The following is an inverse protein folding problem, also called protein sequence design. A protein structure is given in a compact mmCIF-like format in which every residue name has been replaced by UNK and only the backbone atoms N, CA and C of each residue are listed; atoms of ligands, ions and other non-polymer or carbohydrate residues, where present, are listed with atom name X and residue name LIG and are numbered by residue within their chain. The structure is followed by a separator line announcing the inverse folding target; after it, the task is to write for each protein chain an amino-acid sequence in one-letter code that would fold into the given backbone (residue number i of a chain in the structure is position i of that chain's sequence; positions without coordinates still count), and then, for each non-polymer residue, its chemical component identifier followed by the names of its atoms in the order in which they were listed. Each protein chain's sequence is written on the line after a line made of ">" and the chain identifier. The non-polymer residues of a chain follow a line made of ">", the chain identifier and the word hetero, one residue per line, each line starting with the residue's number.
data_IF_668534776383
#
_entry.id   IF_668534776383
#
_cell.length_a   1.000
_cell.length_b   1.000
_cell.length_c   1.000
_cell.angle_alpha   90.00
_cell.angle_beta   90.00
_cell.angle_gamma   90.00
#
_symmetry.space_group_name_H-M   'P 1'
#
loop_
_entity.id
_entity.type
_entity.pdbx_description
1 polymer ?
#
# COMPACT_ATOMS: atom_id res chain seq x y z
N UNK A 1 -14.32 6.82 -19.16
CA UNK A 1 -13.68 5.81 -18.68
C UNK A 1 -13.98 6.48 -16.92
N UNK A 2 -14.39 5.51 -15.89
CA UNK A 2 -15.03 5.67 -14.63
C UNK A 2 -13.28 5.34 -14.31
N UNK A 3 -12.40 6.62 -13.33
CA UNK A 3 -11.54 6.18 -12.34
C UNK A 3 -11.97 5.22 -11.57
N UNK A 4 -11.51 4.36 -11.31
CA UNK A 4 -11.37 3.52 -10.04
C UNK A 4 -10.85 4.48 -9.06
N UNK A 5 -12.05 4.03 -7.90
CA UNK A 5 -11.79 5.03 -7.13
C UNK A 5 -10.41 4.35 -5.78
N UNK A 6 -9.48 5.04 -6.29
CA UNK A 6 -7.93 4.50 -5.16
C UNK A 6 -7.93 5.42 -4.05
N UNK A 7 -7.97 4.68 -3.05
CA UNK A 7 -7.58 4.89 -1.67
C UNK A 7 -6.03 4.85 -0.94
N UNK A 8 -5.65 5.88 -0.76
CA UNK A 8 -4.20 6.21 0.46
C UNK A 8 -3.99 6.09 1.57
N UNK A 9 -3.58 5.33 2.01
CA UNK A 9 -3.32 5.29 3.29
C UNK A 9 -1.64 5.36 3.81
N UNK A 10 -1.24 6.47 4.08
CA UNK A 10 -0.32 7.01 4.56
C UNK A 10 0.39 6.35 5.77
N UNK A 11 1.93 6.69 5.84
CA UNK A 11 2.65 6.14 6.89
C UNK A 11 2.30 6.89 8.34
N UNK A 12 3.19 6.78 9.38
CA UNK A 12 3.11 7.85 10.37
C UNK A 12 3.04 8.90 10.10
N UNK A 13 2.64 9.91 10.43
CA UNK A 13 2.00 11.35 10.02
C UNK A 13 1.30 11.91 10.10
N UNK A 14 1.14 13.45 9.33
CA UNK A 14 -0.14 14.13 9.12
C UNK A 14 -0.62 13.93 8.32
N UNK A 15 -1.61 13.93 7.59
CA UNK A 15 -2.27 13.52 6.23
C UNK A 15 -1.55 15.14 5.46
N UNK A 16 -1.78 16.17 5.82
CA UNK A 16 -0.92 17.47 5.22
C UNK A 16 0.06 16.81 4.72
N UNK A 17 1.28 15.95 5.13
CA UNK A 17 2.39 15.86 4.74
C UNK A 17 2.22 14.65 3.20
N UNK A 18 1.09 14.50 3.21
CA UNK A 18 0.82 13.52 1.57
C UNK A 18 -0.31 14.32 0.81
N UNK A 19 -0.33 15.71 0.94
CA UNK A 19 -1.66 16.57 0.14
C UNK A 19 -1.27 16.24 -1.16
N UNK A 20 0.02 16.45 -1.76
CA UNK A 20 0.47 16.05 -3.75
C UNK A 20 -0.50 14.61 -3.65
N UNK A 21 -0.70 13.60 -3.18
CA UNK A 21 -1.31 12.59 -3.53
C UNK A 21 -2.93 12.58 -4.15
N UNK A 22 -3.47 13.75 -2.59
CA UNK A 22 -5.05 14.31 -2.87
C UNK A 22 -5.47 14.48 -4.41
N UNK A 23 -4.03 14.48 -5.63
CA UNK A 23 -4.82 15.05 -6.32
C UNK A 23 -4.90 13.38 -7.64
N UNK A 24 -4.10 12.47 -7.00
CA UNK A 24 -4.44 11.50 -7.66
C UNK A 24 -5.53 9.81 -6.85
N UNK A 25 -5.42 10.42 -5.49
CA UNK A 25 -6.08 9.56 -4.42
C UNK A 25 -7.33 9.95 -3.83
N UNK A 26 -7.63 9.36 -3.29
CA UNK A 26 -8.37 9.91 -1.98
C UNK A 26 -8.05 9.20 -0.57
N UNK A 27 -7.36 10.16 -0.06
CA UNK A 27 -6.49 10.34 1.11
C UNK A 27 -7.07 10.64 2.55
N UNK A 28 -7.46 9.69 3.16
CA UNK A 28 -8.68 9.92 4.33
C UNK A 28 -7.45 10.11 5.55
N UNK A 29 -8.26 10.69 6.59
CA UNK A 29 -7.71 10.96 7.96
C UNK A 29 -7.53 9.79 8.84
N UNK A 30 -6.50 9.14 8.81
CA UNK A 30 -6.11 7.66 10.13
C UNK A 30 -5.61 8.20 11.30
N UNK A 31 -6.57 7.85 12.35
CA UNK A 31 -6.25 7.92 14.05
C UNK A 31 -5.32 6.61 14.18
N UNK A 32 -4.14 7.58 14.12
CA UNK A 32 -2.92 6.33 14.66
C UNK A 32 -2.86 5.45 16.12
N UNK A 33 -3.92 6.03 16.77
CA UNK A 33 -3.97 6.14 18.51
C UNK A 33 -4.95 4.68 18.30
N UNK A 34 -5.62 4.73 17.27
CA UNK A 34 -7.10 3.82 17.95
C UNK A 34 -6.78 2.96 16.18
N UNK A 35 -5.85 2.89 15.06
CA UNK A 35 -5.57 2.26 13.92
C UNK A 35 -6.86 2.40 13.43
N UNK A 36 -7.88 3.16 13.42
CA UNK A 36 -8.95 3.81 12.82
C UNK A 36 -8.86 4.48 11.59
N UNK A 37 -9.36 4.18 10.28
CA UNK A 37 -10.15 4.78 9.12
C UNK A 37 -10.79 4.85 8.43
N UNK A 38 -11.72 5.46 7.98
CA UNK A 38 -12.51 5.38 7.09
C UNK A 38 -12.42 5.54 5.52
N UNK A 39 -12.41 4.52 4.98
CA UNK A 39 -12.42 4.03 3.61
C UNK A 39 -14.10 3.95 2.49
N UNK A 40 -13.89 4.55 1.83
CA UNK A 40 -14.99 4.42 0.73
C UNK A 40 -15.60 3.23 0.50
N UNK A 41 -16.57 3.19 0.58
CA UNK A 41 -17.35 1.71 0.07
C UNK A 41 -17.13 1.11 -1.17
N UNK A 42 -16.91 2.00 -2.10
CA UNK A 42 -16.82 2.11 -3.55
C UNK A 42 -15.22 1.56 -3.93
N UNK A 43 -13.78 2.10 -3.22
CA UNK A 43 -12.75 1.63 -2.91
C UNK A 43 -12.52 0.28 -3.60
N UNK A 44 -11.78 0.40 -4.70
CA UNK A 44 -11.98 -0.62 -5.43
C UNK A 44 -9.81 -1.24 -5.26
N UNK A 45 -9.47 -0.10 -5.42
CA UNK A 45 -7.81 -0.03 -5.15
C UNK A 45 -7.55 0.35 -3.53
N UNK A 46 -6.39 -0.17 -2.82
CA UNK A 46 -6.09 0.42 -1.85
C UNK A 46 -4.62 0.34 -1.92
N UNK A 47 -4.35 1.49 -1.82
CA UNK A 47 -2.77 1.57 -1.32
C UNK A 47 -2.11 2.26 -0.13
N UNK A 48 -1.09 1.20 0.56
CA UNK A 48 -0.40 1.72 1.79
C UNK A 48 0.87 1.71 1.82
N UNK A 49 1.04 2.96 2.83
CA UNK A 49 2.76 3.11 2.38
C UNK A 49 3.05 2.87 3.88
N UNK A 50 4.26 2.05 4.01
CA UNK A 50 5.00 2.03 5.60
C UNK A 50 3.77 1.37 7.00
N UNK A 51 3.46 2.27 7.60
CA UNK A 51 2.35 1.75 8.46
C UNK A 51 0.89 1.63 8.01
N UNK A 52 1.17 2.66 7.07
CA UNK A 52 -0.40 2.77 6.45
C UNK A 52 -0.47 1.16 5.42
N UNK A 53 0.74 0.41 4.98
CA UNK A 53 0.49 -1.04 4.23
C UNK A 53 0.15 -2.03 5.39
N UNK A 54 0.38 -1.77 6.95
CA UNK A 54 0.11 -2.60 7.37
C UNK A 54 -1.47 -2.54 8.10
N UNK A 55 -2.07 -1.20 7.87
CA UNK A 55 -3.27 -1.42 8.16
C UNK A 55 -4.34 -1.43 6.39
N UNK A 56 -3.74 -1.59 5.48
CA UNK A 56 -4.41 -1.64 3.89
C UNK A 56 -4.26 -3.10 4.20
N UNK A 57 -3.32 -3.95 4.87
CA UNK A 57 -3.01 -5.41 4.87
C UNK A 57 -4.32 -5.85 5.91
N UNK A 58 -4.76 -5.21 7.14
CA UNK A 58 -5.74 -5.43 8.33
C UNK A 58 -7.05 -4.99 7.71
N UNK A 59 -7.24 -3.73 6.86
CA UNK A 59 -8.77 -3.63 6.37
C UNK A 59 -9.05 -4.67 5.22
N UNK A 60 -7.87 -5.22 4.65
CA UNK A 60 -7.92 -6.41 3.56
C UNK A 60 -8.98 -7.76 3.97
N UNK A 61 -8.40 -7.89 5.37
CA UNK A 61 -9.18 -8.96 5.69
C UNK A 61 -10.61 -9.07 6.45
N UNK A 62 -11.13 -7.65 6.10
CA UNK A 62 -12.80 -7.34 6.39
C UNK A 62 -13.44 -6.98 5.46
N UNK A 63 -12.67 -6.46 4.28
CA UNK A 63 -13.25 -6.05 2.88
C UNK A 63 -12.63 -6.63 1.72
N UNK A 64 -12.94 -7.08 0.69
CA UNK A 64 -12.35 -7.81 -0.56
C UNK A 64 -12.14 -6.19 -1.16
N UNK A 65 -10.56 -6.21 -1.72
CA UNK A 65 -10.30 -5.42 -3.03
C UNK A 65 -10.06 -5.70 -4.02
N UNK A 66 -10.02 -5.17 -5.19
CA UNK A 66 -9.59 -5.67 -6.51
C UNK A 66 -7.97 -5.61 -6.77
N UNK A 67 -7.39 -4.53 -5.91
CA UNK A 67 -5.75 -4.39 -6.38
C UNK A 67 -5.56 -3.87 -4.75
N UNK A 68 -4.65 -4.74 -4.14
CA UNK A 68 -3.68 -3.74 -3.06
C UNK A 68 -2.38 -3.74 -3.51
N UNK A 69 -2.17 -1.90 -3.12
CA UNK A 69 -0.74 -1.82 -3.25
C UNK A 69 0.23 -1.45 -2.05
N UNK A 70 1.11 -2.61 -1.83
CA UNK A 70 2.26 -2.21 -0.29
C UNK A 70 3.05 -1.47 -0.80
N UNK A 71 3.30 -0.71 -0.28
CA UNK A 71 4.62 0.60 -0.71
C UNK A 71 5.54 0.17 0.65
N UNK A 72 6.68 -0.11 0.68
CA UNK A 72 7.77 -0.11 1.82
C UNK A 72 7.32 -0.44 2.92
N UNK A 73 6.19 -2.05 2.98
CA UNK A 73 5.28 -2.01 4.03
C UNK A 73 6.45 -2.69 5.19
N UNK A 74 6.31 -1.77 6.26
CA UNK A 74 7.28 -2.12 7.62
C UNK A 74 6.86 -3.36 8.03
N UNK A 75 8.08 -4.45 8.85
CA UNK A 75 7.71 -5.64 9.31
C UNK A 75 7.12 -5.48 10.26
N UNK A 76 6.21 -6.17 10.86
CA UNK A 76 5.28 -6.56 12.01
C UNK A 76 3.74 -7.05 11.57
N UNK A 77 4.12 -7.80 10.49
CA UNK A 77 2.61 -9.15 9.85
C UNK A 77 3.40 -10.60 9.76
N UNK A 78 3.38 -10.99 10.78
CA UNK A 78 3.27 -12.89 10.38
C UNK A 78 3.03 -13.18 9.47
N UNK A 79 1.96 -12.66 8.94
CA UNK A 79 1.09 -13.91 7.45
C UNK A 79 0.34 -13.12 6.88
N UNK A 80 0.03 -13.05 5.74
CA UNK A 80 -1.03 -12.70 4.69
C UNK A 80 -2.06 -13.19 4.14
N UNK A 81 -2.11 -14.71 5.16
CA UNK A 81 -3.10 -15.54 4.38
C UNK A 81 -4.48 -14.68 4.25
N UNK A 82 -4.79 -13.94 5.37
CA UNK A 82 -6.13 -13.95 5.49
C UNK A 82 -6.89 -12.54 4.77
N UNK A 83 -5.73 -12.17 3.40
CA UNK A 83 -5.95 -10.66 2.53
C UNK A 83 -7.24 -11.06 2.16
N UNK A 84 -8.22 -10.34 1.55
CA UNK A 84 -8.95 -10.67 0.59
C UNK A 84 -8.51 -9.36 -0.89
N UNK A 85 -7.52 -9.70 -1.55
CA UNK A 85 -7.50 -9.44 -2.77
C UNK A 85 -7.37 -10.09 -3.61
N UNK A 86 -7.82 -9.87 -5.05
CA UNK A 86 -7.50 -10.36 -6.35
C UNK A 86 -5.93 -10.22 -6.54
N UNK A 87 -5.19 -9.23 -6.68
CA UNK A 87 -4.27 -8.88 -6.69
C UNK A 87 -3.54 -8.25 -5.15
N UNK A 88 -2.68 -8.39 -4.98
CA UNK A 88 -1.46 -7.93 -4.06
C UNK A 88 0.12 -7.62 -5.19
N UNK A 89 0.36 -5.94 -4.75
CA UNK A 89 1.45 -5.80 -5.97
C UNK A 89 2.56 -5.19 -4.28
N UNK A 90 3.45 -5.50 -4.09
CA UNK A 90 4.87 -4.98 -3.16
C UNK A 90 5.80 -3.91 -4.13
N UNK A 91 5.60 -2.67 -3.46
CA UNK A 91 6.72 -1.71 -4.04
C UNK A 91 7.42 -1.63 -2.73
N UNK A 92 8.59 -2.01 -3.38
CA UNK A 92 9.99 -1.51 -2.45
C UNK A 92 10.99 -1.13 -3.03
N UNK A 93 11.64 -0.17 -2.43
CA UNK A 93 13.07 0.91 -3.07
C UNK A 93 14.35 0.19 -2.71
N UNK A 94 15.01 -0.28 -3.51
CA UNK A 94 15.99 -1.11 -4.01
C UNK A 94 16.97 -0.85 -2.60
N UNK A 95 17.02 0.45 -2.21
CA UNK A 95 17.73 0.65 -0.85
C UNK A 95 17.52 -0.37 0.32
N UNK A 96 16.00 -0.37 0.43
CA UNK A 96 15.30 -0.71 1.45
C UNK A 96 15.59 -2.56 1.57
N UNK A 97 17.00 -2.94 1.85
CA UNK A 97 17.45 -4.20 1.81
C UNK A 97 16.10 -4.88 3.12
N UNK A 98 16.03 -4.83 4.18
CA UNK A 98 15.55 -5.03 5.38
C UNK A 98 14.01 -5.27 5.04
N UNK A 99 13.30 -4.13 4.47
CA UNK A 99 11.96 -4.20 3.89
C UNK A 99 11.85 -5.18 2.69
N UNK A 100 12.74 -5.51 2.05
CA UNK A 100 12.39 -6.21 1.11
C UNK A 100 12.70 -7.49 1.22
N UNK A 101 13.67 -7.88 2.63
CA UNK A 101 14.04 -9.47 2.62
C UNK A 101 12.55 -9.71 3.04
N UNK A 102 11.61 -8.91 4.24
CA UNK A 102 10.60 -9.37 4.51
C UNK A 102 9.52 -9.17 3.88
N UNK A 103 9.30 -8.60 2.90
CA UNK A 103 8.13 -8.71 1.48
C UNK A 103 8.50 -10.16 1.42
N UNK A 104 9.72 -10.32 1.39
CA UNK A 104 9.72 -11.69 0.48
C UNK A 104 8.98 -13.30 1.04
N UNK A 105 9.38 -12.92 2.62
CA UNK A 105 9.19 -13.47 3.96
C UNK A 105 7.76 -13.51 4.07
N UNK A 106 6.82 -12.81 3.70
CA UNK A 106 5.15 -12.78 3.97
C UNK A 106 4.34 -12.76 2.82
N UNK A 107 4.75 -12.34 1.75
CA UNK A 107 4.21 -12.59 0.01
C UNK A 107 4.06 -14.30 0.11
N UNK A 108 4.83 -14.60 0.84
CA UNK A 108 5.13 -16.39 0.06
C UNK A 108 3.59 -17.04 0.89
N UNK A 109 2.81 -16.22 2.52
CA UNK A 109 1.96 -16.62 2.67
C UNK A 109 0.83 -16.41 2.25
N UNK A 110 0.77 -15.52 0.97
CA UNK A 110 -0.74 -14.86 0.58
C UNK A 110 -1.16 -16.06 -0.62
N UNK A 111 -2.53 -16.06 -0.46
CA UNK A 111 -2.96 -17.21 -1.62
C UNK A 111 -3.75 -16.45 -2.97
N UNK A 112 -3.76 -15.62 -3.05
CA UNK A 112 -4.16 -14.29 -4.75
C UNK A 112 -3.02 -14.01 -5.64
N UNK A 113 -2.83 -13.69 -6.44
CA UNK A 113 -1.79 -13.36 -7.35
C UNK A 113 -0.78 -12.12 -6.83
N UNK A 114 0.40 -12.43 -6.79
CA UNK A 114 1.39 -11.32 -6.06
C UNK A 114 2.40 -10.95 -6.83
N UNK A 115 2.70 -9.60 -6.89
CA UNK A 115 4.10 -9.37 -7.97
C UNK A 115 4.53 -8.26 -6.66
N UNK A 116 6.07 -8.52 -7.07
CA UNK A 116 7.45 -7.85 -6.13
C UNK A 116 8.08 -6.83 -7.05
N UNK A 117 7.53 -5.42 -6.88
CA UNK A 117 8.73 -5.06 -7.68
C UNK A 117 9.60 -3.70 -6.71
N UNK A 118 11.11 -4.17 -7.35
CA UNK A 118 11.79 -3.11 -6.56
C UNK A 118 12.16 -2.25 -7.43
N UNK A 119 12.22 -0.73 -6.87
CA UNK A 119 12.39 0.49 -7.87
C UNK A 119 14.25 0.87 -7.66
N UNK A 120 14.91 0.83 -8.48
CA UNK A 120 15.99 1.08 -8.21
C UNK A 120 16.45 2.40 -7.90
N UNK A 121 17.24 2.44 -7.02
CA UNK A 121 17.72 4.10 -6.14
C UNK A 121 16.77 4.16 -5.48
N UNK A 122 15.74 3.85 -5.19
CA UNK A 122 15.28 4.41 -4.54
C UNK A 122 14.79 3.86 -2.98
N UNK A 123 14.64 4.99 -2.09
CA UNK A 123 14.52 4.95 -0.70
C UNK A 123 13.37 4.18 -0.11
N UNK A 124 13.04 4.59 1.42
CA UNK A 124 12.20 4.70 2.05
C UNK A 124 11.05 5.89 2.14
N UNK A 125 11.21 6.48 0.91
CA UNK A 125 10.26 7.46 0.23
C UNK A 125 9.44 7.95 -1.18
N UNK A 126 8.41 7.90 -0.93
CA UNK A 126 7.31 8.17 -2.15
C UNK A 126 7.50 9.34 -2.87
N UNK A 127 9.36 9.46 -3.30
CA UNK A 127 9.39 10.56 -4.15
C UNK A 127 10.00 9.73 -5.59
N UNK A 128 10.28 10.74 -6.41
CA UNK A 128 10.96 10.22 -7.54
C UNK A 128 10.34 9.11 -7.93
N UNK A 129 11.66 8.11 -8.32
CA UNK A 129 11.03 6.85 -9.18
C UNK A 129 9.86 6.01 -8.74
N UNK A 130 9.80 6.13 -7.14
CA UNK A 130 9.00 5.63 -6.24
C UNK A 130 8.15 6.14 -6.58
N UNK A 131 7.47 7.28 -6.26
CA UNK A 131 5.86 8.09 -6.76
C UNK A 131 5.54 7.41 -8.35
N UNK A 132 7.05 7.51 -9.13
CA UNK A 132 6.41 7.61 -10.58
C UNK A 132 6.15 5.90 -10.98
N UNK A 133 6.67 4.58 -10.12
CA UNK A 133 6.36 3.79 -10.69
C UNK A 133 4.79 3.17 -10.02
N UNK A 134 4.12 3.98 -8.63
CA UNK A 134 3.19 3.76 -8.05
C UNK A 134 2.12 4.49 -8.76
N UNK A 135 2.53 5.53 -9.79
CA UNK A 135 1.37 6.12 -10.43
C UNK A 135 1.38 5.27 -12.06
N UNK A 136 2.23 4.45 -12.00
CA UNK A 136 2.33 3.81 -13.47
C UNK A 136 1.76 2.46 -13.40
N UNK A 137 1.54 1.94 -12.41
CA UNK A 137 0.73 0.74 -11.44
C UNK A 137 -0.56 1.18 -11.46
N UNK A 138 -1.20 2.16 -11.05
CA UNK A 138 -2.58 2.25 -10.95
C UNK A 138 -3.19 3.06 -11.67
N UNK A 139 -2.82 3.28 -13.05
CA UNK A 139 -2.80 4.11 -14.51
C UNK A 139 -3.22 2.38 -16.00
N UNK A 140 -2.33 1.57 -14.60
CA UNK A 140 -2.79 0.49 -16.47
C UNK A 140 -3.94 -0.42 -15.77
#
# INVERSE_FOLDING_TARGET
>A
MKHELVTFLYGQGLKKDFKEFEVYFNVPEIDWNTWKVKVPKETKVLVGFSMGAILACELSTQKKFQKLVLCSMMPGVETLKNIKADEVIFLVGEKEKWTHKETKRVSKTLSCVKSIIVIPGADHRLAGNYRRKLLEILNK
#
